data_IF_377953470332
#
_entry.id   IF_377953470332
#
_cell.length_a   1.000
_cell.length_b   1.000
_cell.length_c   1.000
_cell.angle_alpha   90.00
_cell.angle_beta   90.00
_cell.angle_gamma   90.00
#
_symmetry.space_group_name_H-M   'P 1'
#
loop_
_entity.id
_entity.type
_entity.pdbx_description
1 polymer ?
#
# COMPACT_ATOMS: atom_id res chain seq x y z
N UNK A 1 10.21 40.32 -68.81
CA UNK A 1 9.86 39.90 -67.48
C UNK A 1 9.69 38.50 -66.99
N UNK A 2 11.03 38.29 -66.72
CA UNK A 2 10.86 36.88 -65.77
C UNK A 2 10.50 36.65 -64.43
N UNK A 3 9.28 35.49 -64.77
CA UNK A 3 8.71 34.91 -63.41
C UNK A 3 9.31 33.93 -62.57
N UNK A 4 9.49 34.47 -61.24
CA UNK A 4 10.52 33.71 -59.97
C UNK A 4 9.40 32.89 -59.60
N UNK A 5 9.83 31.34 -59.94
CA UNK A 5 8.72 30.45 -59.10
C UNK A 5 9.53 30.20 -57.69
N UNK A 6 8.34 30.86 -56.94
CA UNK A 6 8.94 30.70 -55.31
C UNK A 6 8.39 28.94 -54.97
N UNK A 7 9.73 28.51 -54.36
CA UNK A 7 9.89 27.11 -54.06
C UNK A 7 9.35 27.30 -52.58
N UNK A 8 8.26 26.42 -52.41
CA UNK A 8 7.67 25.91 -50.88
C UNK A 8 8.52 25.28 -50.27
N UNK A 9 9.33 25.63 -49.19
CA UNK A 9 9.77 24.96 -48.00
C UNK A 9 8.74 23.17 -47.91
N UNK A 10 9.19 22.02 -48.03
CA UNK A 10 8.05 21.25 -47.12
C UNK A 10 8.30 21.18 -45.78
N UNK A 11 7.29 20.80 -44.82
CA UNK A 11 7.05 20.96 -43.40
C UNK A 11 8.40 19.86 -42.87
N UNK A 12 8.77 20.51 -41.73
CA UNK A 12 9.41 19.50 -40.71
C UNK A 12 8.54 18.76 -40.62
N UNK A 13 8.60 17.35 -40.58
CA UNK A 13 7.88 16.02 -40.16
C UNK A 13 8.54 16.03 -38.42
N UNK A 14 7.40 16.38 -38.02
CA UNK A 14 7.91 15.96 -36.41
C UNK A 14 8.10 14.73 -36.07
N UNK A 15 9.39 14.26 -35.25
CA UNK A 15 9.87 12.79 -35.27
C UNK A 15 8.73 11.92 -34.28
N UNK A 16 8.63 11.14 -34.90
CA UNK A 16 7.31 10.37 -34.47
C UNK A 16 8.07 10.04 -32.87
N UNK A 17 6.82 9.79 -31.95
CA UNK A 17 7.40 9.68 -30.33
C UNK A 17 7.84 8.73 -30.04
N UNK A 18 9.18 8.25 -29.46
CA UNK A 18 9.47 6.93 -29.41
C UNK A 18 8.74 6.01 -28.50
N UNK A 19 9.01 4.50 -29.18
CA UNK A 19 7.59 3.84 -28.53
C UNK A 19 8.02 3.71 -26.71
N UNK A 20 6.37 4.13 -26.28
CA UNK A 20 6.25 3.91 -24.79
C UNK A 20 7.04 2.80 -24.17
N UNK A 21 7.94 2.57 -24.18
CA UNK A 21 7.95 1.00 -22.96
C UNK A 21 6.84 0.57 -22.31
N UNK A 22 6.60 -0.83 -22.65
CA UNK A 22 5.07 -1.56 -22.34
C UNK A 22 6.00 -1.33 -20.76
N UNK A 23 4.91 -1.44 -19.82
CA UNK A 23 4.74 -1.70 -18.62
C UNK A 23 5.32 -2.60 -17.95
N UNK A 24 6.58 -2.95 -17.41
CA UNK A 24 6.89 -3.85 -16.58
C UNK A 24 5.81 -4.73 -15.46
N UNK A 25 5.73 -5.63 -15.57
CA UNK A 25 4.48 -6.99 -14.74
C UNK A 25 5.02 -6.75 -13.04
N UNK A 26 3.98 -6.55 -12.08
CA UNK A 26 4.51 -6.44 -10.66
C UNK A 26 3.21 -7.22 -9.79
N UNK A 27 4.35 -8.02 -9.03
CA UNK A 27 3.28 -9.06 -8.15
C UNK A 27 3.44 -8.37 -6.76
N UNK A 28 1.76 -8.15 -6.46
CA UNK A 28 1.72 -8.19 -4.78
C UNK A 28 0.95 -9.39 -4.13
N UNK A 29 1.67 -10.32 -3.27
CA UNK A 29 0.54 -10.71 -2.19
C UNK A 29 0.33 -10.08 -1.22
N UNK A 30 -0.99 -10.19 -1.01
CA UNK A 30 -1.86 -9.75 0.21
C UNK A 30 -2.39 -10.75 1.34
N UNK A 31 -1.89 -10.97 2.00
CA UNK A 31 -2.60 -11.89 2.92
C UNK A 31 -3.69 -11.44 3.77
N UNK A 32 -4.78 -12.06 4.13
CA UNK A 32 -6.50 -11.53 4.96
C UNK A 32 -6.34 -12.93 5.95
N UNK A 33 -6.95 -12.44 6.68
CA UNK A 33 -7.36 -13.33 7.97
C UNK A 33 -8.89 -13.21 8.34
N UNK A 34 -9.75 -13.68 8.45
CA UNK A 34 -11.29 -13.38 8.55
C UNK A 34 -11.86 -14.31 9.49
N UNK A 35 -12.77 -13.31 10.06
CA UNK A 35 -13.54 -14.25 11.23
C UNK A 35 -15.05 -13.94 11.10
N UNK A 36 -15.51 -15.09 10.61
CA UNK A 36 -17.11 -14.58 9.75
C UNK A 36 -16.61 -13.87 8.74
N UNK A 37 -17.49 -12.42 8.39
CA UNK A 37 -17.57 -12.06 7.99
C UNK A 37 -16.85 -10.31 7.85
N UNK A 38 -15.83 -11.03 9.08
CA UNK A 38 -15.13 -9.71 8.95
C UNK A 38 -13.47 -9.94 9.21
N UNK A 39 -12.85 -8.46 8.30
CA UNK A 39 -11.68 -9.02 7.77
C UNK A 39 -10.60 -8.72 9.52
N UNK A 40 -10.05 -9.69 10.29
CA UNK A 40 -10.23 -9.25 11.57
C UNK A 40 -8.20 -8.98 11.10
N UNK A 41 -7.81 -9.59 10.29
CA UNK A 41 -5.95 -9.10 10.08
C UNK A 41 -6.02 -8.72 8.43
N UNK A 42 -5.35 -8.02 7.54
CA UNK A 42 -4.83 -7.61 6.74
C UNK A 42 -4.07 -6.49 6.21
N UNK A 43 -3.45 -6.47 5.15
CA UNK A 43 -2.89 -4.81 5.01
C UNK A 43 -3.05 -3.71 4.97
N UNK A 44 -4.65 -2.73 5.07
CA UNK A 44 -4.66 -2.48 5.88
C UNK A 44 -4.57 -1.48 7.26
N UNK A 45 -4.71 -2.99 8.06
CA UNK A 45 -4.96 -2.90 9.65
C UNK A 45 -3.35 -3.03 10.17
N UNK A 46 -2.55 -3.38 8.77
CA UNK A 46 -0.71 -3.80 8.83
C UNK A 46 -0.39 -2.46 8.62
N UNK A 47 -0.84 -1.42 7.51
CA UNK A 47 -0.15 -0.53 7.20
C UNK A 47 -0.50 0.49 8.37
N UNK A 48 -2.06 0.70 8.57
CA UNK A 48 -2.06 1.62 10.11
C UNK A 48 -1.26 1.53 11.34
N UNK A 49 -1.16 0.19 11.39
CA UNK A 49 -0.73 0.03 12.87
C UNK A 49 1.69 0.19 12.88
N UNK A 50 2.00 0.30 11.60
CA UNK A 50 3.18 0.73 10.82
C UNK A 50 3.44 2.46 11.37
N UNK A 51 2.05 2.85 10.29
CA UNK A 51 2.17 4.04 10.06
C UNK A 51 1.67 4.90 11.52
N UNK A 52 1.53 3.94 12.84
CA UNK A 52 1.06 4.41 14.11
C UNK A 52 2.02 4.29 14.58
N UNK A 53 3.22 3.52 14.33
CA UNK A 53 4.31 2.93 15.19
C UNK A 53 4.94 4.26 14.78
N UNK A 54 4.84 4.99 13.94
CA UNK A 54 6.11 5.61 12.97
C UNK A 54 5.86 7.49 13.80
N UNK A 55 4.33 7.26 13.57
CA UNK A 55 3.51 8.76 13.70
C UNK A 55 3.39 8.80 15.49
N UNK A 56 3.52 8.38 15.88
CA UNK A 56 2.77 7.82 17.64
C UNK A 56 1.45 8.74 17.70
N UNK A 57 0.71 8.80 16.39
CA UNK A 57 -0.94 9.41 16.53
C UNK A 57 -1.73 8.85 15.63
N UNK A 58 -2.72 8.61 15.50
CA UNK A 58 -3.80 8.03 14.96
C UNK A 58 -4.18 9.15 13.83
N UNK A 59 -4.26 10.02 14.39
CA UNK A 59 -4.48 11.31 12.77
C UNK A 59 -3.41 11.52 11.96
N UNK A 60 -1.80 11.15 12.69
CA UNK A 60 -1.28 11.40 11.65
C UNK A 60 -0.93 10.30 10.51
N UNK A 61 -0.92 8.85 11.38
CA UNK A 61 -1.67 7.55 10.46
C UNK A 61 -2.56 7.96 9.63
N UNK A 62 -3.39 8.19 9.84
CA UNK A 62 -4.57 8.29 9.27
C UNK A 62 -4.35 9.25 7.67
N UNK A 63 -3.85 10.26 7.52
CA UNK A 63 -3.60 11.20 6.99
C UNK A 63 -2.33 10.67 5.97
N UNK A 64 -1.03 9.55 6.60
CA UNK A 64 -0.43 8.91 5.79
C UNK A 64 -0.84 8.24 4.79
N UNK A 65 -2.03 7.86 5.41
CA UNK A 65 -2.45 6.62 4.62
C UNK A 65 -4.16 7.15 3.59
N UNK A 66 -3.57 8.29 3.36
CA UNK A 66 -4.96 8.65 2.88
C UNK A 66 -6.54 8.23 3.09
N UNK A 67 -6.77 8.46 4.53
CA UNK A 67 -7.80 7.46 5.02
C UNK A 67 -8.25 8.57 5.98
N UNK A 68 -10.27 9.07 6.58
CA UNK A 68 -10.23 9.39 7.54
C UNK A 68 -9.69 8.94 8.79
N UNK A 69 -9.41 9.90 10.28
CA UNK A 69 -9.40 9.18 11.18
C UNK A 69 -10.47 8.71 11.44
N UNK A 70 -11.55 8.70 11.43
CA UNK A 70 -12.79 7.73 11.81
C UNK A 70 -12.79 6.55 11.01
N UNK A 71 -12.26 6.15 9.54
CA UNK A 71 -11.65 5.14 9.15
C UNK A 71 -10.57 4.15 9.93
N UNK A 72 -9.57 5.25 10.56
CA UNK A 72 -8.14 4.49 10.73
C UNK A 72 -9.25 3.95 12.49
N UNK A 73 -10.03 4.39 13.26
CA UNK A 73 -10.56 4.56 14.47
C UNK A 73 -11.16 3.05 14.23
N UNK A 74 -12.19 2.90 13.39
CA UNK A 74 -12.82 1.70 12.88
C UNK A 74 -12.01 0.09 12.74
N UNK A 75 -10.99 0.31 12.22
CA UNK A 75 -9.99 -0.67 11.64
C UNK A 75 -9.05 -1.20 12.82
N UNK A 76 -8.84 0.11 13.72
CA UNK A 76 -7.91 -0.04 15.25
C UNK A 76 -8.62 -1.21 16.50
N UNK A 77 -9.90 -0.55 16.26
CA UNK A 77 -11.24 -1.30 17.26
C UNK A 77 -11.46 -2.15 16.90
N UNK A 78 -11.67 -2.77 15.61
CA UNK A 78 -11.72 -3.78 14.98
C UNK A 78 -10.80 -4.99 15.25
N UNK A 79 -9.45 -4.65 15.14
CA UNK A 79 -8.54 -5.55 15.45
C UNK A 79 -8.23 -5.22 16.75
N UNK A 80 -8.16 -4.85 17.65
CA UNK A 80 -8.42 -4.96 18.77
C UNK A 80 -9.59 -6.01 19.37
N UNK A 81 -10.52 -5.53 19.16
CA UNK A 81 -11.72 -6.64 19.40
C UNK A 81 -11.13 -7.94 19.18
N UNK A 82 -10.60 -7.98 17.76
CA UNK A 82 -10.30 -9.68 17.22
C UNK A 82 -9.09 -10.44 17.48
N UNK A 83 -8.13 -9.76 18.51
CA UNK A 83 -6.92 -9.81 19.24
C UNK A 83 -7.22 -10.73 20.26
N UNK A 84 -6.42 -11.56 21.05
CA UNK A 84 -6.45 -11.47 22.35
C UNK A 84 -5.94 -10.36 23.38
N UNK A 85 -4.82 -10.11 22.89
CA UNK A 85 -4.57 -8.49 23.54
C UNK A 85 -4.52 -7.32 22.35
N UNK A 86 -4.99 -6.28 22.58
CA UNK A 86 -4.81 -5.20 22.01
C UNK A 86 -3.89 -4.91 21.24
N UNK A 87 -3.86 -4.60 19.88
CA UNK A 87 -2.63 -4.28 19.05
C UNK A 87 -2.40 -2.55 19.40
N UNK A 88 -2.83 -1.95 19.87
CA UNK A 88 -2.88 -0.40 20.05
C UNK A 88 -3.13 -0.19 21.59
N UNK A 89 -2.90 0.73 22.07
CA UNK A 89 -2.85 1.48 23.55
C UNK A 89 -3.26 2.35 23.18
N UNK A 90 -4.41 3.16 23.53
CA UNK A 90 -5.31 4.25 23.69
C UNK A 90 -5.47 4.84 24.74
N UNK A 91 -4.58 6.43 24.87
CA UNK A 91 -4.76 6.89 26.16
C UNK A 91 -6.25 7.59 26.03
N UNK A 92 -7.30 7.63 27.47
CA UNK A 92 -8.03 8.33 26.68
C UNK A 92 -8.13 9.78 26.86
N UNK A 93 -9.16 10.41 26.04
CA UNK A 93 -8.89 11.39 25.49
C UNK A 93 -8.41 12.82 26.90
N UNK A 94 -7.62 13.33 26.80
CA UNK A 94 -7.33 13.94 28.00
C UNK A 94 -7.23 15.62 26.86
N UNK A 95 -7.41 16.42 27.64
CA UNK A 95 -7.20 17.86 27.29
C UNK A 95 -6.06 18.31 26.03
N UNK A 96 -4.80 17.53 26.29
CA UNK A 96 -3.70 17.64 25.43
C UNK A 96 -3.78 15.92 24.57
N UNK A 97 -4.35 15.30 24.12
CA UNK A 97 -4.10 14.52 23.26
C UNK A 97 -3.99 13.31 23.57
N UNK A 98 -4.85 12.31 23.51
CA UNK A 98 -4.78 11.19 24.18
C UNK A 98 -3.75 10.74 23.28
N UNK A 99 -2.35 10.13 23.50
CA UNK A 99 -1.27 9.48 22.36
C UNK A 99 -1.92 7.71 22.01
N UNK A 100 -1.49 7.53 21.12
CA UNK A 100 -1.78 6.15 20.79
C UNK A 100 -0.33 5.68 20.70
N UNK A 101 -0.46 4.11 21.05
CA UNK A 101 0.91 3.85 21.23
C UNK A 101 0.74 2.21 20.42
N UNK A 102 1.97 1.77 19.96
CA UNK A 102 1.59 0.11 19.47
C UNK A 102 1.73 -0.44 20.78
N UNK A 103 1.00 -1.24 21.41
CA UNK A 103 1.46 -2.38 22.11
C UNK A 103 2.69 -3.55 22.07
N UNK A 104 3.36 -4.08 22.55
CA UNK A 104 3.99 -5.49 22.30
C UNK A 104 3.27 -5.96 21.25
N UNK A 105 2.08 -6.85 21.48
CA UNK A 105 1.15 -7.73 20.95
C UNK A 105 1.13 -6.87 18.93
N UNK A 106 0.70 -5.72 19.46
CA UNK A 106 1.02 -5.25 17.90
C UNK A 106 1.82 -4.82 16.97
N UNK A 107 3.32 -4.68 17.83
CA UNK A 107 4.82 -4.82 17.35
C UNK A 107 4.99 -6.33 16.89
N UNK A 108 5.17 -7.38 17.39
CA UNK A 108 4.67 -8.38 17.36
C UNK A 108 3.69 -9.23 15.62
N UNK A 109 2.41 -8.73 16.26
CA UNK A 109 1.39 -8.86 14.78
C UNK A 109 1.98 -8.21 13.77
N UNK A 110 3.10 -7.03 13.09
CA UNK A 110 3.20 -6.34 12.41
C UNK A 110 4.77 -7.19 11.82
N UNK A 111 5.37 -7.65 12.52
CA UNK A 111 6.44 -8.50 12.55
C UNK A 111 6.34 -9.73 11.96
N UNK A 112 5.17 -10.57 12.43
CA UNK A 112 4.79 -11.93 12.05
C UNK A 112 3.94 -12.08 10.93
N UNK A 113 3.28 -10.66 10.46
CA UNK A 113 2.73 -10.66 9.08
C UNK A 113 3.68 -10.65 8.11
N UNK A 114 4.38 -10.24 8.36
CA UNK A 114 5.29 -9.31 6.94
C UNK A 114 6.84 -10.68 6.78
N UNK A 115 6.81 -11.73 8.47
CA UNK A 115 7.46 -12.62 7.75
C UNK A 115 6.84 -13.74 7.47
N UNK A 116 5.24 -14.15 7.39
CA UNK A 116 4.58 -15.05 6.74
C UNK A 116 5.01 -14.18 5.03
N UNK A 117 4.46 -13.37 4.75
CA UNK A 117 4.80 -12.62 3.65
C UNK A 117 5.66 -12.89 2.53
N UNK A 118 7.04 -12.57 3.58
CA UNK A 118 8.26 -12.65 3.25
C UNK A 118 8.73 -14.59 2.52
N UNK A 119 8.00 -15.19 3.89
CA UNK A 119 8.06 -16.69 3.43
C UNK A 119 7.63 -17.23 2.61
N UNK A 120 6.19 -16.77 2.38
CA UNK A 120 5.29 -17.14 1.13
C UNK A 120 5.72 -16.56 -0.50
N UNK A 121 5.80 -15.63 -0.55
CA UNK A 121 6.95 -14.64 -1.65
C UNK A 121 7.93 -15.52 -2.02
N UNK A 122 9.10 -16.20 -1.28
CA UNK A 122 9.95 -17.01 -1.00
C UNK A 122 9.77 -18.33 -1.60
N UNK A 123 8.57 -18.66 -0.93
CA UNK A 123 8.10 -20.30 -1.72
C UNK A 123 7.60 -20.22 -3.12
N UNK A 124 6.79 -19.20 -3.26
CA UNK A 124 6.37 -19.30 -5.06
C UNK A 124 7.11 -19.22 -5.74
N UNK A 125 8.18 -18.35 -5.60
CA UNK A 125 9.10 -18.27 -6.62
C UNK A 125 9.29 -18.47 -7.43
N UNK A 126 9.00 -19.68 -7.74
CA UNK A 126 8.96 -20.99 -9.17
C UNK A 126 8.17 -21.08 -9.65
N UNK A 127 6.89 -20.48 -9.45
CA UNK A 127 5.58 -20.55 -9.55
C UNK A 127 5.07 -18.55 -10.10
N UNK A 128 5.32 -18.01 -8.97
CA UNK A 128 5.42 -16.64 -10.07
C UNK A 128 6.10 -16.32 -11.06
N UNK A 129 7.22 -16.75 -11.07
CA UNK A 129 8.71 -17.15 -12.58
C UNK A 129 8.01 -17.24 -13.76
N UNK A 130 6.83 -18.62 -13.79
CA UNK A 130 6.03 -19.29 -14.60
C UNK A 130 4.94 -18.11 -14.67
N UNK A 131 4.58 -17.55 -13.84
CA UNK A 131 3.20 -16.83 -14.00
C UNK A 131 3.50 -15.60 -14.92
N UNK A 132 4.38 -14.95 -14.26
CA UNK A 132 5.30 -14.26 -14.76
C UNK A 132 5.32 -13.97 -16.83
N UNK A 133 5.82 -15.53 -16.86
CA UNK A 133 6.07 -15.47 -18.43
C UNK A 133 4.81 -15.91 -19.30
N UNK A 134 3.56 -15.85 -18.69
CA UNK A 134 2.47 -16.10 -19.32
C UNK A 134 1.73 -14.36 -20.12
N UNK A 135 2.79 -13.95 -18.74
CA UNK A 135 2.12 -12.36 -19.25
C UNK A 135 2.70 -11.59 -20.83
N UNK A 136 1.83 -10.93 -21.65
CA UNK A 136 2.27 -10.13 -22.80
C UNK A 136 3.12 -8.64 -22.07
N UNK A 137 4.48 -8.67 -22.40
CA UNK A 137 5.43 -7.70 -21.72
C UNK A 137 5.72 -7.26 -22.62
#
# INVERSE_FOLDING_TARGET
>A
MRGMVARSTPPLVKPKPAPKLAPKPSLKLRMRVTVGDIIAIGPGKIALLQALDETGSITAAAKSLDMSYRRAWLLIDELNRALKTPAVATAAGGAKGGGSALTDSGRALITLYRQIEDTALQAAKPEIRQLMKLLAT
#
